data_IF_414581785861
#
_entry.id   IF_414581785861
#
_cell.length_a   1.000
_cell.length_b   1.000
_cell.length_c   1.000
_cell.angle_alpha   90.00
_cell.angle_beta   90.00
_cell.angle_gamma   90.00
#
_symmetry.space_group_name_H-M   'P 1'
#
loop_
_entity.id
_entity.type
_entity.pdbx_description
1 polymer ?
#
# COMPACT_ATOMS: atom_id res chain seq x y z
N UNK A 1 -9.46 -20.56 7.61
CA UNK A 1 -8.32 -20.18 7.48
C UNK A 1 -8.66 -19.13 7.37
N UNK A 2 -9.24 -17.04 7.53
CA UNK A 2 -8.69 -16.40 7.48
C UNK A 2 -7.80 -15.46 7.10
N UNK A 3 -7.13 -15.22 5.57
CA UNK A 3 -5.45 -14.50 5.11
C UNK A 3 -6.15 -13.37 5.41
N UNK A 4 -6.04 -12.16 6.02
CA UNK A 4 -6.61 -10.74 5.68
C UNK A 4 -5.49 -10.09 5.08
N UNK A 5 -4.88 -9.48 4.57
CA UNK A 5 -3.39 -8.88 3.95
C UNK A 5 -3.70 -7.65 2.82
N UNK A 6 -4.55 -6.84 3.80
CA UNK A 6 -4.59 -5.61 2.45
C UNK A 6 -3.67 -4.70 2.77
N UNK A 7 -2.51 -4.86 3.36
CA UNK A 7 -1.53 -4.02 3.30
C UNK A 7 -0.45 -3.84 1.85
N UNK A 8 0.48 -2.79 1.78
CA UNK A 8 1.25 -2.48 0.54
C UNK A 8 2.61 -2.60 1.34
N UNK A 9 3.26 -3.29 -0.25
CA UNK A 9 4.52 -3.91 -0.09
C UNK A 9 5.60 -2.83 -1.17
N UNK A 10 6.29 -2.22 -0.36
CA UNK A 10 7.54 -1.61 -1.13
C UNK A 10 8.69 -2.14 -0.95
N UNK A 11 9.74 -2.52 -2.00
CA UNK A 11 10.54 -2.75 -2.41
C UNK A 11 11.74 -1.52 -2.85
N UNK A 12 12.56 -1.06 -2.69
CA UNK A 12 13.64 -0.34 -3.12
C UNK A 12 14.46 -0.85 -4.01
N UNK A 13 13.83 -0.92 -5.16
CA UNK A 13 14.67 -0.58 -6.46
C UNK A 13 15.23 0.20 -7.44
N UNK A 14 16.40 0.67 -7.95
CA UNK A 14 16.75 1.88 -8.17
C UNK A 14 15.50 2.33 -9.10
N UNK A 15 14.82 3.37 -8.66
CA UNK A 15 13.53 4.10 -9.05
C UNK A 15 14.00 4.75 -10.44
N UNK A 16 13.96 4.18 -11.52
CA UNK A 16 13.57 5.19 -12.89
C UNK A 16 12.39 5.62 -12.56
N UNK A 17 12.49 6.84 -12.55
CA UNK A 17 10.86 7.32 -12.42
C UNK A 17 10.17 7.09 -14.02
N UNK A 18 9.07 5.99 -13.85
CA UNK A 18 7.89 6.33 -14.92
C UNK A 18 6.72 6.14 -14.30
N UNK A 19 6.33 7.03 -13.13
CA UNK A 19 4.92 6.95 -12.67
C UNK A 19 4.23 8.28 -12.68
N UNK A 20 4.37 8.19 -14.12
CA UNK A 20 3.84 9.40 -14.43
C UNK A 20 1.86 9.73 -14.56
N UNK A 21 1.68 8.35 -14.66
CA UNK A 21 0.21 7.75 -14.75
C UNK A 21 -0.57 6.86 -13.81
N UNK A 22 0.18 6.82 -12.68
CA UNK A 22 -0.97 6.43 -11.33
C UNK A 22 -1.29 7.42 -10.60
N UNK A 23 -2.55 8.11 -10.76
CA UNK A 23 -3.15 9.09 -10.10
C UNK A 23 -3.60 8.05 -8.69
N UNK A 24 -3.12 8.36 -7.84
CA UNK A 24 -3.42 7.26 -6.40
C UNK A 24 -5.43 8.02 -6.11
N UNK A 25 -5.63 6.52 -5.50
CA UNK A 25 -6.91 6.61 -5.13
C UNK A 25 -7.25 7.97 -4.33
N UNK A 26 -6.75 8.55 -3.60
CA UNK A 26 -6.70 9.27 -2.40
C UNK A 26 -6.50 10.64 -3.25
N UNK A 27 -5.67 10.73 -4.63
CA UNK A 27 -5.94 11.70 -4.92
C UNK A 27 -7.05 12.18 -6.27
N UNK A 28 -7.52 10.89 -6.77
CA UNK A 28 -8.91 10.83 -7.61
C UNK A 28 -9.57 11.26 -6.48
N UNK A 29 -10.15 11.16 -4.89
CA UNK A 29 -10.98 11.29 -4.52
C UNK A 29 -10.87 12.93 -3.47
N UNK A 30 -9.72 13.58 -3.85
CA UNK A 30 -9.44 14.73 -3.07
C UNK A 30 -9.76 15.37 -4.70
N UNK A 31 -9.57 15.58 -5.63
CA UNK A 31 -10.07 15.96 -6.92
C UNK A 31 -11.26 15.97 -7.11
N UNK A 32 -12.53 14.94 -6.58
CA UNK A 32 -13.62 15.18 -6.62
C UNK A 32 -14.07 16.04 -5.72
N UNK A 33 -13.50 16.43 -4.68
CA UNK A 33 -13.59 17.15 -3.48
C UNK A 33 -14.39 16.74 -2.14
N UNK A 34 -13.69 15.18 -2.07
CA UNK A 34 -13.86 14.22 -1.15
C UNK A 34 -12.65 14.60 0.20
N UNK A 35 -13.20 14.90 1.42
CA UNK A 35 -12.52 14.54 2.25
C UNK A 35 -11.72 13.55 2.36
N UNK A 36 -10.01 12.94 2.32
CA UNK A 36 -9.59 12.04 2.68
C UNK A 36 -8.86 11.89 3.72
N UNK A 37 -8.85 11.18 4.66
CA UNK A 37 -7.99 10.59 5.44
C UNK A 37 -7.79 9.48 5.69
N UNK A 38 -6.25 9.14 6.29
CA UNK A 38 -5.75 8.15 6.32
C UNK A 38 -4.79 7.72 7.38
N UNK A 39 -5.23 6.47 8.40
CA UNK A 39 -4.86 6.28 9.71
C UNK A 39 -4.23 5.06 9.50
N UNK A 40 -2.92 5.36 9.83
CA UNK A 40 -1.77 4.00 9.63
C UNK A 40 -1.99 3.50 10.51
N UNK A 41 -1.85 1.65 10.36
CA UNK A 41 -2.77 0.70 11.15
C UNK A 41 -1.18 0.34 11.25
N UNK A 42 -0.36 0.03 10.40
CA UNK A 42 1.07 -0.88 10.78
C UNK A 42 2.05 -0.10 9.43
N UNK A 43 3.40 0.10 10.70
CA UNK A 43 4.44 0.66 9.13
C UNK A 43 5.59 -0.27 10.02
N UNK A 44 6.34 -1.17 9.11
CA UNK A 44 7.61 -1.87 9.54
C UNK A 44 8.42 -2.39 8.38
N UNK A 45 9.63 -2.23 8.57
CA UNK A 45 10.64 -3.21 7.97
C UNK A 45 10.22 -4.67 8.25
N UNK A 46 10.49 -5.43 7.25
CA UNK A 46 10.37 -7.05 7.64
C UNK A 46 11.21 -7.44 6.63
N UNK A 47 11.55 -8.96 6.57
CA UNK A 47 12.16 -9.55 5.38
C UNK A 47 10.63 -9.85 4.24
N UNK A 48 11.19 -10.00 3.46
CA UNK A 48 9.62 -10.02 2.43
C UNK A 48 9.39 -11.52 2.44
N UNK A 49 8.60 -12.03 2.92
CA UNK A 49 7.63 -13.53 2.45
C UNK A 49 8.13 -13.74 1.24
N UNK A 50 8.04 -15.27 1.13
CA UNK A 50 8.62 -15.75 -0.31
C UNK A 50 7.26 -15.68 -1.00
N UNK A 51 6.08 -15.12 -1.40
CA UNK A 51 4.88 -14.62 -2.24
C UNK A 51 4.91 -13.95 -2.35
N UNK A 52 5.11 -12.59 -1.35
CA UNK A 52 5.95 -10.67 -1.77
C UNK A 52 7.47 -10.86 -2.25
N UNK A 53 8.35 -11.62 -2.33
CA UNK A 53 9.92 -11.22 -2.90
C UNK A 53 9.32 -12.00 -4.54
N UNK A 54 8.43 -12.70 -4.56
CA UNK A 54 8.34 -13.97 -5.93
C UNK A 54 7.53 -12.16 -6.74
N UNK A 55 6.18 -11.55 -6.08
CA UNK A 55 5.37 -10.45 -6.75
C UNK A 55 6.27 -9.61 -6.48
N UNK A 56 7.07 -9.00 -6.23
CA UNK A 56 7.97 -7.99 -6.48
C UNK A 56 9.27 -8.13 -6.99
N UNK A 57 10.06 -9.33 -7.24
CA UNK A 57 10.65 -9.82 -8.09
C UNK A 57 12.01 -9.14 -7.52
N UNK A 58 12.13 -9.88 -6.04
CA UNK A 58 13.31 -9.12 -5.10
C UNK A 58 13.73 -10.32 -4.61
N UNK A 59 14.58 -10.57 -3.73
CA UNK A 59 14.90 -11.62 -2.99
C UNK A 59 14.47 -11.80 -2.10
N UNK A 60 14.38 -13.22 -1.44
CA UNK A 60 13.17 -13.64 -0.49
C UNK A 60 14.12 -13.02 0.50
N UNK A 61 13.53 -12.67 1.90
CA UNK A 61 14.21 -12.45 2.93
C UNK A 61 14.71 -10.76 2.71
N UNK A 62 14.65 -9.95 1.31
CA UNK A 62 15.47 -8.60 1.48
C UNK A 62 14.23 -7.98 2.01
N UNK A 63 14.62 -6.96 2.62
CA UNK A 63 14.50 -6.07 3.59
C UNK A 63 13.20 -4.98 2.95
N UNK A 64 11.81 -5.30 2.94
CA UNK A 64 11.07 -4.20 2.77
C UNK A 64 10.32 -3.48 3.11
N UNK A 65 9.72 -2.19 3.19
CA UNK A 65 8.11 -1.41 3.97
C UNK A 65 7.19 -2.34 3.44
N UNK A 66 6.66 -2.83 4.47
CA UNK A 66 4.98 -2.55 4.70
C UNK A 66 4.22 -1.83 5.20
N UNK A 67 3.55 -1.74 4.67
CA UNK A 67 2.50 -0.39 5.51
C UNK A 67 1.10 -1.08 5.66
N UNK A 68 0.12 -0.67 6.26
CA UNK A 68 -0.93 -1.23 6.57
C UNK A 68 -1.87 0.50 6.67
N UNK A 69 -3.15 0.62 6.29
CA UNK A 69 -3.88 2.25 6.43
C UNK A 69 -5.48 1.69 6.03
N UNK A 70 -5.91 2.25 6.93
CA UNK A 70 -7.60 2.73 7.22
C UNK A 70 -7.90 4.04 6.07
N UNK A 71 -8.27 4.33 5.08
CA UNK A 71 -8.38 5.45 4.73
C UNK A 71 -10.04 5.91 4.86
N UNK A 72 -10.35 7.25 4.99
CA UNK A 72 -11.52 7.54 5.25
C UNK A 72 -11.88 8.73 4.34
N UNK A 73 -13.03 8.84 4.15
CA UNK A 73 -13.79 9.42 2.84
C UNK A 73 -14.93 10.16 3.65
N UNK A 74 -15.24 11.38 3.71
CA UNK A 74 -15.95 11.69 4.19
C UNK A 74 -16.52 11.75 5.59
N UNK A 75 -15.39 11.38 6.28
CA UNK A 75 -15.66 10.48 7.86
C UNK A 75 -15.70 8.94 7.57
N UNK A 76 -15.96 8.31 6.62
CA UNK A 76 -16.52 6.99 6.98
C UNK A 76 -15.46 5.97 6.38
N UNK A 77 -14.86 4.90 6.95
CA UNK A 77 -13.81 4.08 6.37
C UNK A 77 -14.10 3.22 4.96
N UNK A 78 -12.90 4.04 4.18
CA UNK A 78 -13.20 2.80 2.56
C UNK A 78 -12.32 1.76 3.32
N UNK A 79 -13.48 0.93 3.34
CA UNK A 79 -12.90 -0.88 3.32
C UNK A 79 -12.27 -1.10 1.79
N UNK A 80 -11.20 -1.40 1.63
CA UNK A 80 -11.16 -2.32 0.31
C UNK A 80 -11.73 -3.90 0.66
N UNK A 81 -12.70 -4.19 0.63
CA UNK A 81 -12.92 -5.50 0.74
C UNK A 81 -12.18 -6.79 -0.74
N UNK A 82 -12.37 -7.65 0.25
CA UNK A 82 -11.89 -8.91 -0.85
C UNK A 82 -10.46 -9.05 -0.76
#
# INVERSE_FOLDING_TARGET
>A
MRRHGSGTYVARKDVHHETSNLTGLAEVLRKQGKEVVSQVLAFEVMPAPPAIASLLRIKIDERIYFSRRVRYVDGKPLMLGG
#
